data_IF_479313192534
#
_entry.id   IF_479313192534
#
_cell.length_a   1.000
_cell.length_b   1.000
_cell.length_c   1.000
_cell.angle_alpha   90.00
_cell.angle_beta   90.00
_cell.angle_gamma   90.00
#
_symmetry.space_group_name_H-M   'P 1'
#
loop_
_entity.id
_entity.type
_entity.pdbx_description
1 polymer ?
#
# COMPACT_ATOMS: atom_id res chain seq x y z
N UNK A 1 -12.88 -11.62 7.26
CA UNK A 1 -12.77 -10.05 7.48
C UNK A 1 -13.97 -9.13 6.58
N UNK A 2 -14.49 -8.13 7.15
CA UNK A 2 -15.75 -7.33 6.20
C UNK A 2 -15.08 -6.25 5.79
N UNK A 3 -13.49 -6.25 5.54
CA UNK A 3 -13.53 -4.47 4.28
C UNK A 3 -14.11 -4.54 2.98
N UNK A 4 -15.16 -3.06 3.63
CA UNK A 4 -16.08 -3.03 2.33
C UNK A 4 -15.37 -3.02 1.17
N UNK A 5 -15.88 -3.20 0.04
CA UNK A 5 -15.55 -3.17 -1.21
C UNK A 5 -16.01 -1.71 -1.94
N UNK A 6 -14.66 -0.98 -1.87
CA UNK A 6 -15.30 0.77 -2.01
C UNK A 6 -16.17 0.89 -3.20
N UNK A 7 -16.83 1.25 -3.80
CA UNK A 7 -17.39 1.65 -4.79
C UNK A 7 -17.52 3.22 -4.65
N UNK A 8 -16.54 3.70 -6.15
CA UNK A 8 -16.55 5.57 -5.90
C UNK A 8 -17.56 6.32 -6.43
N UNK A 9 -17.44 7.52 -5.67
CA UNK A 9 -18.67 8.40 -5.86
C UNK A 9 -18.96 9.21 -6.55
N UNK A 10 -20.01 10.34 -6.87
CA UNK A 10 -20.04 10.66 -7.51
C UNK A 10 -18.63 12.08 -7.86
N UNK A 11 -18.96 12.66 -6.89
CA UNK A 11 -17.87 13.32 -6.70
C UNK A 11 -16.59 13.11 -7.47
N UNK A 12 -16.14 12.12 -6.75
CA UNK A 12 -14.65 11.47 -7.18
C UNK A 12 -14.29 11.55 -8.71
N UNK A 13 -15.42 11.21 -9.55
CA UNK A 13 -15.26 11.30 -10.70
C UNK A 13 -14.79 12.39 -11.40
N UNK A 14 -15.17 13.59 -11.15
CA UNK A 14 -15.11 14.94 -11.19
C UNK A 14 -13.58 15.32 -10.96
N UNK A 15 -12.91 15.12 -9.82
CA UNK A 15 -11.42 15.09 -9.58
C UNK A 15 -10.47 14.27 -10.83
N UNK A 16 -10.75 12.89 -10.93
CA UNK A 16 -10.19 12.03 -12.14
C UNK A 16 -10.12 12.32 -13.56
N UNK A 17 -11.25 13.32 -13.96
CA UNK A 17 -11.43 13.96 -15.47
C UNK A 17 -10.65 15.05 -14.96
N UNK A 18 -10.01 15.97 -14.28
CA UNK A 18 -8.55 17.30 -14.24
C UNK A 18 -7.48 16.79 -14.19
N UNK A 19 -7.39 15.81 -13.49
CA UNK A 19 -5.83 14.99 -13.82
C UNK A 19 -5.25 13.90 -14.76
N UNK A 20 -6.67 13.91 -15.49
CA UNK A 20 -6.37 13.32 -17.03
C UNK A 20 -5.74 15.13 -17.86
N UNK A 21 -5.84 15.79 -17.58
CA UNK A 21 -4.95 16.92 -18.79
C UNK A 21 -3.27 16.95 -18.50
N UNK A 22 -3.21 16.26 -19.40
CA UNK A 22 -1.16 15.85 -19.71
C UNK A 22 -0.45 17.25 -19.47
N UNK A 23 -0.98 18.47 -19.05
CA UNK A 23 -0.17 19.44 -18.43
C UNK A 23 0.03 19.72 -16.97
N UNK A 24 -1.15 19.30 -16.50
CA UNK A 24 -1.55 19.16 -15.00
C UNK A 24 -0.48 17.86 -14.28
N UNK A 25 -0.82 16.73 -15.30
CA UNK A 25 -0.17 15.81 -14.68
C UNK A 25 1.37 15.69 -14.49
N UNK A 26 2.04 16.06 -15.84
CA UNK A 26 3.58 16.91 -15.93
C UNK A 26 3.63 17.70 -14.91
N UNK A 27 2.83 19.00 -14.88
CA UNK A 27 3.46 19.52 -13.86
C UNK A 27 3.40 18.74 -12.05
N UNK A 28 2.36 18.22 -11.63
CA UNK A 28 2.29 17.36 -10.61
C UNK A 28 3.47 16.66 -10.16
N UNK A 29 4.00 15.60 -11.44
CA UNK A 29 4.95 14.53 -11.98
C UNK A 29 6.80 15.63 -11.65
N UNK A 30 6.80 16.89 -11.88
CA UNK A 30 7.69 17.20 -11.56
C UNK A 30 7.55 18.16 -10.32
N UNK A 31 6.74 18.66 -10.00
CA UNK A 31 6.23 19.16 -7.70
C UNK A 31 6.34 18.21 -7.32
N UNK A 32 6.32 17.13 -7.35
CA UNK A 32 6.43 16.10 -6.02
C UNK A 32 7.70 15.05 -6.46
N UNK A 33 8.84 15.76 -6.97
CA UNK A 33 10.29 15.26 -6.54
C UNK A 33 10.55 15.75 -5.77
N UNK A 34 10.28 16.89 -4.63
CA UNK A 34 11.27 17.65 -3.92
C UNK A 34 10.08 17.97 -2.74
N UNK A 35 9.02 17.64 -2.23
CA UNK A 35 8.08 17.54 -1.45
C UNK A 35 7.31 16.78 -0.51
N UNK A 36 8.73 15.46 -0.32
CA UNK A 36 8.47 14.15 0.87
C UNK A 36 8.79 14.33 1.87
N UNK A 37 9.00 15.89 2.24
CA UNK A 37 9.52 16.37 3.96
C UNK A 37 8.20 17.23 4.63
N UNK A 38 8.38 18.24 3.65
CA UNK A 38 7.05 19.64 3.99
C UNK A 38 5.84 18.85 4.29
N UNK A 39 4.99 18.30 3.88
CA UNK A 39 3.85 18.30 3.84
C UNK A 39 3.13 16.83 4.71
N UNK A 40 4.54 15.89 5.02
CA UNK A 40 4.01 14.97 6.40
C UNK A 40 4.00 16.06 7.98
N UNK A 41 4.96 16.84 7.67
CA UNK A 41 5.48 17.53 8.73
C UNK A 41 4.11 18.81 9.27
N UNK A 42 3.52 19.16 8.17
CA UNK A 42 1.72 20.32 8.04
C UNK A 42 0.94 19.65 8.80
N UNK A 43 0.80 18.40 8.56
CA UNK A 43 -0.24 17.68 8.72
C UNK A 43 -0.36 16.44 9.79
N UNK A 44 0.26 16.57 10.65
CA UNK A 44 0.37 15.71 11.79
C UNK A 44 0.37 13.97 11.23
N UNK A 45 1.17 13.61 10.39
CA UNK A 45 1.33 12.33 9.69
C UNK A 45 0.11 11.40 9.29
N UNK A 46 -1.02 12.21 9.56
CA UNK A 46 -2.11 11.43 9.08
C UNK A 46 -3.03 11.58 7.84
N UNK A 47 -2.67 12.16 6.65
CA UNK A 47 -2.79 12.43 5.23
C UNK A 47 -2.12 12.72 4.18
N UNK A 48 -1.66 11.66 3.77
CA UNK A 48 -0.79 11.74 2.47
C UNK A 48 -1.73 12.35 1.13
N UNK A 49 -0.81 12.90 0.15
CA UNK A 49 -1.16 13.57 -0.65
C UNK A 49 -1.45 12.81 -1.65
N UNK A 50 -1.39 11.10 -1.42
CA UNK A 50 -2.26 10.16 -2.49
C UNK A 50 -3.15 9.67 -2.15
N UNK A 51 -3.89 9.64 -0.85
CA UNK A 51 -4.49 9.43 -0.33
C UNK A 51 -6.12 10.62 -0.30
N UNK A 52 -5.72 11.81 -0.37
CA UNK A 52 -6.14 12.66 -1.18
C UNK A 52 -6.54 12.80 -2.89
N UNK A 53 -5.61 11.71 -3.43
CA UNK A 53 -5.93 11.95 -5.11
C UNK A 53 -6.49 10.72 -5.60
N UNK A 54 -6.00 10.12 -4.67
CA UNK A 54 -6.53 8.19 -5.10
C UNK A 54 -7.64 7.63 -5.02
N UNK A 55 -8.16 7.96 -3.89
CA UNK A 55 -9.55 7.47 -2.83
C UNK A 55 -8.85 5.50 -2.14
N UNK A 56 -7.91 5.15 -2.72
CA UNK A 56 -7.04 4.30 -2.39
C UNK A 56 -7.22 3.72 -1.37
N UNK A 57 -7.51 2.40 -0.90
CA UNK A 57 -7.50 1.98 0.71
C UNK A 57 -5.93 2.07 1.08
N UNK A 58 -5.55 3.02 2.17
CA UNK A 58 -3.98 3.20 2.95
C UNK A 58 -4.23 2.49 3.78
N UNK A 59 -3.65 1.86 4.05
CA UNK A 59 -3.41 1.38 5.46
C UNK A 59 -2.03 1.57 5.88
N UNK A 60 -1.88 1.47 7.51
CA UNK A 60 -0.61 1.92 8.27
C UNK A 60 0.08 0.30 8.50
N UNK A 61 1.57 -0.42 7.80
CA UNK A 61 1.88 -1.08 7.77
C UNK A 61 2.54 -1.21 9.11
N UNK A 62 2.81 -1.88 10.20
CA UNK A 62 3.79 -2.20 11.68
C UNK A 62 4.47 -3.01 11.24
N UNK A 63 5.94 -3.23 11.27
CA UNK A 63 6.66 -4.41 10.96
C UNK A 63 8.08 -4.55 11.83
N UNK A 64 8.93 -5.30 12.30
CA UNK A 64 9.96 -5.14 13.58
C UNK A 64 11.07 -5.39 12.21
N UNK A 65 11.73 -4.30 12.25
CA UNK A 65 13.16 -3.99 11.30
C UNK A 65 13.69 -5.17 11.89
N UNK A 66 14.59 -5.48 10.60
CA UNK A 66 15.24 -6.72 10.65
C UNK A 66 16.22 -6.67 11.01
N UNK A 67 17.23 -5.43 11.21
CA UNK A 67 18.79 -5.55 12.03
C UNK A 67 18.23 -4.97 13.27
N UNK A 68 17.31 -4.24 13.53
CA UNK A 68 17.34 -4.02 14.79
C UNK A 68 15.96 -3.67 15.70
N UNK A 69 15.38 -5.25 15.54
CA UNK A 69 14.12 -5.08 16.57
C UNK A 69 13.38 -4.33 16.80
N UNK A 70 13.10 -2.86 16.70
CA UNK A 70 12.20 -1.98 16.53
C UNK A 70 11.10 -1.98 15.87
N UNK A 71 9.78 -1.85 16.57
CA UNK A 71 8.70 -1.32 15.51
C UNK A 71 9.03 -0.17 14.30
N UNK A 72 8.29 -0.38 13.26
CA UNK A 72 8.70 0.57 12.25
C UNK A 72 7.12 0.68 11.20
N UNK A 73 6.74 1.71 11.21
CA UNK A 73 5.20 1.51 10.49
C UNK A 73 5.11 2.48 9.53
N UNK A 74 4.66 2.53 8.33
CA UNK A 74 4.16 3.05 7.35
C UNK A 74 2.92 2.77 6.93
N UNK A 75 2.66 4.13 5.93
CA UNK A 75 1.38 4.38 5.38
C UNK A 75 1.56 3.57 3.75
N UNK A 76 1.00 2.81 3.37
CA UNK A 76 0.86 2.07 1.88
C UNK A 76 -0.67 1.65 1.50
N UNK A 77 -0.19 1.44 0.15
CA UNK A 77 -1.46 1.03 -0.86
C UNK A 77 -1.28 -0.41 -0.59
N UNK A 78 -2.50 -0.89 0.01
CA UNK A 78 -2.87 -2.70 -0.58
C UNK A 78 -3.81 -2.78 -1.75
N UNK A 79 -3.20 -4.24 -2.07
CA UNK A 79 -4.54 -5.05 -3.11
C UNK A 79 -5.47 -5.88 -2.06
N UNK A 80 -6.37 -5.92 -2.37
CA UNK A 80 -7.76 -6.73 -1.63
C UNK A 80 -8.14 -8.09 -2.05
N UNK A 81 -7.41 -9.07 -1.43
CA UNK A 81 -8.02 -10.30 -2.71
C UNK A 81 -8.52 -11.31 -1.15
N UNK A 82 -9.81 -11.24 -1.21
CA UNK A 82 -10.54 -11.87 0.01
C UNK A 82 -10.54 -11.51 1.19
N UNK A 83 -9.79 -12.49 2.41
CA UNK A 83 -9.18 -11.88 3.02
C UNK A 83 -8.11 -11.49 3.79
N UNK A 84 -7.38 -11.44 1.99
CA UNK A 84 -5.87 -11.39 2.31
C UNK A 84 -5.24 -10.55 1.80
N UNK A 85 -4.10 -9.04 2.44
CA UNK A 85 -3.95 -8.40 1.73
C UNK A 85 -2.54 -8.20 0.76
N UNK A 86 -2.44 -7.54 -0.13
CA UNK A 86 -1.16 -7.65 -1.20
C UNK A 86 -1.13 -6.44 -1.09
N UNK A 87 0.48 -6.38 -0.61
CA UNK A 87 1.67 -5.52 -0.68
C UNK A 87 2.57 -5.48 -1.97
N UNK A 88 2.78 -4.33 -2.43
CA UNK A 88 3.78 -4.70 -4.00
C UNK A 88 5.02 -3.86 -3.34
N UNK A 89 6.24 -4.48 -3.28
CA UNK A 89 7.69 -3.71 -3.07
C UNK A 89 8.29 -2.86 -4.10
N UNK A 90 7.66 -2.11 -4.66
CA UNK A 90 8.08 -1.40 -6.03
C UNK A 90 8.92 -0.13 -5.29
N UNK A 91 8.73 0.23 -4.49
CA UNK A 91 10.05 1.55 -3.82
C UNK A 91 9.59 2.71 -5.22
N UNK A 92 8.52 3.19 -5.58
CA UNK A 92 8.43 3.43 -6.80
C UNK A 92 9.56 3.84 -7.98
N UNK A 93 9.78 2.84 -8.07
CA UNK A 93 10.57 1.66 -9.25
C UNK A 93 12.08 2.14 -9.00
N UNK A 94 12.64 2.08 -7.33
CA UNK A 94 13.70 2.19 -7.21
C UNK A 94 14.55 0.76 -7.68
N UNK A 95 15.83 1.47 -7.09
CA UNK A 95 16.78 -0.09 -7.28
C UNK A 95 16.84 -1.15 -6.46
N UNK A 96 16.55 -0.45 -5.10
CA UNK A 96 16.33 -1.41 -3.95
C UNK A 96 14.98 -1.14 -3.71
N UNK A 97 14.67 -2.83 -2.61
CA UNK A 97 13.56 -3.34 -2.60
C UNK A 97 13.27 -1.95 -1.30
N UNK A 98 12.16 -2.02 -0.69
CA UNK A 98 12.12 -1.09 0.47
C UNK A 98 12.00 -1.83 1.79
N UNK A 99 12.18 -1.34 3.15
CA UNK A 99 12.98 -1.89 4.04
C UNK A 99 11.99 -2.56 4.49
N UNK A 100 10.58 -2.22 4.77
CA UNK A 100 9.43 -3.22 4.85
C UNK A 100 9.35 -4.61 4.61
N UNK A 101 10.28 -4.71 3.12
CA UNK A 101 10.18 -5.97 2.67
C UNK A 101 11.32 -6.86 3.54
N UNK A 102 12.71 -6.37 3.46
CA UNK A 102 13.23 -7.29 4.79
C UNK A 102 13.08 -7.39 5.88
N UNK A 103 11.76 -6.66 6.67
CA UNK A 103 11.32 -6.09 7.88
C UNK A 103 10.21 -8.01 7.64
N UNK A 104 9.59 -8.21 6.91
CA UNK A 104 8.43 -9.16 6.88
C UNK A 104 9.38 -10.17 6.37
N UNK A 105 10.26 -10.46 5.61
CA UNK A 105 10.80 -11.72 5.64
C UNK A 105 11.74 -12.16 6.30
N UNK A 106 12.24 -11.30 7.22
CA UNK A 106 12.88 -11.70 8.39
C UNK A 106 11.55 -11.67 9.56
N UNK A 107 10.83 -11.19 9.96
CA UNK A 107 9.83 -11.25 10.66
C UNK A 107 7.91 -11.29 10.18
N UNK A 108 8.35 -12.44 9.77
CA UNK A 108 6.42 -12.39 8.98
C UNK A 108 5.38 -11.38 9.97
N UNK A 109 5.21 -11.79 11.46
CA UNK A 109 4.13 -11.06 11.65
C UNK A 109 4.36 -9.75 11.93
N UNK A 110 3.12 -9.21 11.26
CA UNK A 110 2.49 -8.01 11.16
C UNK A 110 1.48 -7.32 11.88
N UNK A 111 1.51 -6.13 12.40
CA UNK A 111 0.04 -5.36 12.44
C UNK A 111 -0.73 -4.04 11.57
N UNK A 112 -2.13 -4.26 10.76
CA UNK A 112 -2.04 -3.48 10.03
C UNK A 112 -3.03 -2.53 10.69
N UNK A 113 -3.04 -1.43 11.01
CA UNK A 113 -3.88 -0.71 11.06
C UNK A 113 -4.69 -0.03 10.00
N UNK A 114 -5.85 -0.07 9.85
CA UNK A 114 -6.99 0.16 8.74
C UNK A 114 -8.21 0.93 9.70
N UNK A 115 -8.47 2.62 9.50
CA UNK A 115 -9.29 3.50 10.13
C UNK A 115 -8.54 3.05 11.76
N UNK A 116 -9.37 2.94 12.62
CA UNK A 116 -9.23 3.46 13.91
C UNK A 116 -9.40 1.43 14.25
N UNK A 117 -8.80 0.48 13.56
CA UNK A 117 -8.89 -0.71 14.16
C UNK A 117 -7.27 -1.64 13.71
N UNK A 118 -6.96 -2.23 14.47
CA UNK A 118 -5.15 -3.24 14.29
C UNK A 118 -6.00 -4.32 14.02
N UNK A 119 -5.44 -4.92 12.99
CA UNK A 119 -5.68 -6.50 12.53
C UNK A 119 -4.17 -7.16 12.71
N UNK A 120 -3.82 -8.61 13.00
CA UNK A 120 -2.84 -8.78 12.62
C UNK A 120 -2.95 -9.53 11.56
N UNK A 121 -1.49 -10.00 10.80
CA UNK A 121 -0.97 -10.81 9.60
C UNK A 121 0.06 -11.53 10.06
N UNK A 122 0.10 -12.57 9.21
CA UNK A 122 1.69 -13.28 8.66
C UNK A 122 1.67 -12.98 7.45
N UNK A 123 2.66 -12.54 6.88
CA UNK A 123 3.34 -11.97 6.07
C UNK A 123 4.36 -13.09 4.96
N UNK A 124 3.84 -13.52 3.49
CA UNK A 124 4.73 -14.22 3.03
C UNK A 124 5.05 -13.72 1.88
N UNK A 125 6.02 -14.39 1.12
CA UNK A 125 6.03 -14.17 -0.91
C UNK A 125 5.14 -14.71 -1.43
N UNK A 126 4.51 -14.24 -2.57
CA UNK A 126 3.56 -14.46 -3.61
C UNK A 126 4.12 -15.71 -3.94
N UNK A 127 3.15 -16.80 -4.45
CA UNK A 127 4.02 -17.62 -5.24
C UNK A 127 4.11 -17.27 -6.73
N UNK A 128 4.87 -17.92 -7.90
CA UNK A 128 4.76 -17.75 -9.26
C UNK A 128 3.13 -17.49 -9.96
N UNK A 129 2.71 -18.27 -9.29
CA UNK A 129 1.21 -18.37 -10.02
C UNK A 129 0.31 -17.35 -9.58
N UNK A 130 0.41 -16.78 -8.26
CA UNK A 130 -0.08 -15.44 -7.45
C UNK A 130 0.46 -14.59 -8.07
N UNK A 131 1.30 -13.83 -7.98
CA UNK A 131 2.78 -13.20 -8.71
C UNK A 131 1.29 -12.42 -9.83
N UNK A 132 1.15 -12.87 -11.47
CA UNK A 132 0.90 -13.06 -12.13
C UNK A 132 -1.05 -12.30 -12.07
N UNK A 133 -1.48 -13.21 -11.32
CA UNK A 133 -2.93 -12.81 -10.91
C UNK A 133 -2.87 -11.25 -10.28
N UNK A 134 -1.90 -11.39 -9.11
CA UNK A 134 -1.70 -10.15 -8.09
C UNK A 134 -1.58 -8.61 -9.44
N UNK A 135 -0.41 -9.01 -10.02
CA UNK A 135 -0.22 -8.14 -11.22
C UNK A 135 -1.54 -7.03 -11.75
N UNK A 136 -2.04 -7.95 -12.48
CA UNK A 136 -3.59 -7.80 -13.36
C UNK A 136 -4.41 -6.93 -11.94
N UNK A 137 -4.33 -7.64 -10.61
CA UNK A 137 -4.63 -6.54 -9.43
C UNK A 137 -4.17 -5.19 -9.39
N UNK A 138 -2.98 -4.89 -9.39
CA UNK A 138 -2.44 -4.02 -9.01
C UNK A 138 -2.76 -2.67 -10.12
N UNK A 139 -2.25 -3.52 -10.96
CA UNK A 139 -3.03 -2.68 -12.78
C UNK A 139 -4.48 -2.27 -12.59
N UNK A 140 -5.53 -2.77 -11.99
CA UNK A 140 -6.69 -2.44 -12.50
C UNK A 140 -7.02 -1.48 -10.97
N UNK A 141 -5.77 -1.29 -10.10
CA UNK A 141 -5.71 -0.30 -9.22
C UNK A 141 -5.23 0.91 -9.20
N UNK A 142 -3.91 0.54 -9.75
CA UNK A 142 -3.35 2.62 -9.99
C UNK A 142 -2.45 1.69 -10.91
N UNK A 143 -2.66 2.84 -11.88
CA UNK A 143 -2.20 3.30 -13.27
C UNK A 143 -0.65 3.74 -12.97
N UNK A 144 0.17 3.87 -12.35
CA UNK A 144 1.36 4.64 -11.66
C UNK A 144 2.33 2.75 -11.67
N UNK A 145 1.41 1.68 -11.35
CA UNK A 145 2.46 0.57 -10.90
C UNK A 145 3.50 -0.14 -12.84
N UNK A 146 2.05 0.05 -13.49
CA UNK A 146 3.14 0.32 -14.62
C UNK A 146 4.44 0.59 -14.96
N UNK A 147 4.60 2.23 -14.47
CA UNK A 147 5.72 3.20 -15.13
C UNK A 147 6.58 2.22 -13.80
N UNK A 148 6.18 2.10 -12.42
CA UNK A 148 7.09 1.50 -11.45
C UNK A 148 7.67 0.29 -11.98
N UNK A 149 7.04 -0.74 -12.76
CA UNK A 149 7.89 -1.91 -12.56
C UNK A 149 8.87 -1.64 -14.26
N UNK A 150 8.83 -0.74 -15.21
CA UNK A 150 9.34 -0.37 -16.36
C UNK A 150 10.30 -0.10 -15.50
N UNK A 151 10.42 1.08 -14.54
CA UNK A 151 11.56 1.60 -13.86
C UNK A 151 12.97 0.83 -12.78
N UNK A 152 11.85 -0.18 -12.56
CA UNK A 152 12.51 -1.59 -11.96
C UNK A 152 12.90 -2.44 -12.70
N UNK A 153 12.95 -2.62 -13.95
CA UNK A 153 12.80 -3.64 -14.99
C UNK A 153 14.41 -4.16 -14.82
N UNK A 154 15.32 -3.60 -13.89
CA UNK A 154 16.49 -4.42 -13.67
C UNK A 154 16.43 -5.65 -12.02
N UNK A 155 15.23 -5.83 -11.46
CA UNK A 155 14.96 -6.41 -10.70
C UNK A 155 14.01 -7.02 -10.75
N UNK A 156 13.58 -8.65 -9.75
CA UNK A 156 11.94 -8.34 -9.88
C UNK A 156 11.81 -8.10 -8.48
N UNK A 157 10.33 -7.38 -8.69
CA UNK A 157 10.04 -6.73 -8.02
C UNK A 157 8.98 -7.80 -6.88
N UNK A 158 9.17 -7.74 -5.29
CA UNK A 158 8.69 -8.86 -4.56
C UNK A 158 7.17 -8.36 -4.53
N UNK A 159 6.38 -9.53 -4.24
CA UNK A 159 5.14 -9.31 -3.61
C UNK A 159 4.60 -9.96 -2.44
N UNK A 160 4.32 -9.22 -1.49
CA UNK A 160 4.04 -10.00 -0.30
C UNK A 160 2.70 -9.87 0.43
N UNK A 161 2.20 -11.36 0.40
CA UNK A 161 0.79 -11.80 0.96
C UNK A 161 0.84 -11.45 2.26
N UNK A 162 -0.38 -11.15 3.03
CA UNK A 162 -0.70 -10.92 4.13
C UNK A 162 -1.91 -11.66 4.54
N UNK A 163 -1.89 -12.98 4.80
CA UNK A 163 -2.59 -13.52 5.73
C UNK A 163 -3.11 -13.16 7.04
N UNK A 164 -4.68 -13.27 6.75
CA UNK A 164 -5.37 -12.98 8.46
C UNK A 164 -5.12 -13.82 9.54
N UNK A 165 -4.08 -13.50 10.67
CA UNK A 165 -4.19 -14.73 12.33
C UNK A 165 -5.46 -14.92 12.96
N UNK A 166 -6.00 -16.10 12.91
CA UNK A 166 -7.06 -16.44 13.42
C UNK A 166 -7.44 -15.48 14.64
N UNK A 167 -6.49 -14.88 15.72
CA UNK A 167 -6.73 -14.01 16.69
C UNK A 167 -7.23 -12.89 15.78
N UNK A 168 -7.70 -12.57 14.75
CA UNK A 168 -8.42 -11.31 14.34
C UNK A 168 -9.42 -11.15 14.33
N UNK A 169 -10.00 -12.17 14.92
CA UNK A 169 -11.89 -12.43 14.96
C UNK A 169 -11.90 -12.00 16.73
N UNK A 170 -11.87 -10.95 17.41
CA UNK A 170 -12.14 -11.28 19.16
C UNK A 170 -13.70 -11.01 18.62
N UNK A 171 -14.62 -11.80 19.18
CA UNK A 171 -16.11 -11.95 19.66
C UNK A 171 -16.48 -10.51 19.96
N UNK A 172 -17.23 -9.40 19.10
CA UNK A 172 -17.85 -8.36 19.85
C UNK A 172 -18.92 -9.14 20.71
N UNK A 173 -19.04 -9.16 22.31
CA UNK A 173 -19.87 -9.57 22.83
C UNK A 173 -20.52 -8.11 23.63
N UNK A 174 -21.68 -7.67 23.82
CA UNK A 174 -22.75 -7.29 24.34
C UNK A 174 -23.53 -6.40 23.35
N UNK A 175 -24.92 -6.23 23.46
CA UNK A 175 -25.22 -6.63 24.91
C UNK A 175 -26.76 -6.31 25.15
#
# INVERSE_FOLDING_TARGET
>A
MNMPAHRPNRFQRGIMQVAAWRPVAWFLARTLRHLDRGVLNLSGGRISATTLLTGLPVIVLTTTGAKSGLPRSMPLICGIDGDRLVLFATNFGGAKNPAWYYNLRSHPETAILYRDTVYHYRAREATAAEREKYWTLADAMYIGYAAYRKRASHREIPIMVLEPLATSRAPTEAG
#
